data_IF_194457342601
#
_entry.id   IF_194457342601
#
_cell.length_a   1.000
_cell.length_b   1.000
_cell.length_c   1.000
_cell.angle_alpha   90.00
_cell.angle_beta   90.00
_cell.angle_gamma   90.00
#
_symmetry.space_group_name_H-M   'P 1'
#
loop_
_entity.id
_entity.type
_entity.pdbx_description
1 polymer ?
#
# COMPACT_ATOMS: atom_id res chain seq x y z
N UNK A 1 -18.66 2.72 3.21
CA UNK A 1 -17.35 3.00 4.10
C UNK A 1 -16.80 4.46 3.17
N UNK A 2 -17.21 5.63 3.97
CA UNK A 2 -16.48 6.62 3.63
C UNK A 2 -14.75 6.53 3.32
N UNK A 3 -14.22 7.21 2.42
CA UNK A 3 -12.67 7.81 1.75
C UNK A 3 -11.58 7.83 3.38
N UNK A 4 -12.55 8.57 4.17
CA UNK A 4 -11.90 8.81 5.44
C UNK A 4 -11.80 7.92 6.34
N UNK A 5 -12.84 7.01 6.35
CA UNK A 5 -12.60 5.46 7.06
C UNK A 5 -11.88 4.29 6.53
N UNK A 6 -11.96 4.39 5.27
CA UNK A 6 -10.34 3.64 4.28
C UNK A 6 -9.28 3.83 5.12
N UNK A 7 -8.79 5.21 4.74
CA UNK A 7 -7.69 5.97 5.17
C UNK A 7 -7.16 5.85 6.59
N UNK A 8 -8.06 5.75 7.67
CA UNK A 8 -7.78 5.95 8.84
C UNK A 8 -7.92 4.35 8.84
N UNK A 9 -7.81 3.01 8.50
CA UNK A 9 -7.70 1.68 8.51
C UNK A 9 -6.35 1.22 7.92
N UNK A 10 -6.45 2.09 7.02
CA UNK A 10 -5.52 1.68 5.43
C UNK A 10 -3.56 1.84 6.54
N UNK A 11 -3.66 3.33 6.57
CA UNK A 11 -2.31 3.80 7.42
C UNK A 11 -1.79 2.59 8.18
N UNK A 12 -2.34 2.16 9.29
CA UNK A 12 -1.86 1.47 10.36
C UNK A 12 -1.70 0.12 9.83
N UNK A 13 -2.35 -0.39 8.85
CA UNK A 13 -2.40 -1.88 8.01
C UNK A 13 -0.49 -1.67 7.43
N UNK A 14 -0.81 -0.41 6.29
CA UNK A 14 0.55 -0.55 5.84
C UNK A 14 1.75 -0.23 6.74
N UNK A 15 1.36 0.56 8.06
CA UNK A 15 2.40 0.49 9.06
C UNK A 15 2.93 -1.13 9.32
N UNK A 16 2.01 -1.86 9.68
CA UNK A 16 2.23 -3.19 10.24
C UNK A 16 2.69 -4.33 9.12
N UNK A 17 2.47 -3.73 7.72
CA UNK A 17 3.00 -4.55 6.49
C UNK A 17 4.66 -4.07 6.83
N UNK A 18 4.81 -2.95 6.74
CA UNK A 18 6.48 -2.28 6.51
C UNK A 18 6.99 -2.70 7.82
N UNK A 19 6.60 -2.62 9.21
CA UNK A 19 7.67 -3.63 10.09
C UNK A 19 7.50 -5.25 9.78
N UNK A 20 7.09 -6.13 8.76
CA UNK A 20 7.00 -7.31 8.74
C UNK A 20 8.58 -7.05 7.80
N UNK A 21 8.51 -6.35 6.92
CA UNK A 21 10.05 -6.18 5.91
C UNK A 21 11.02 -5.85 6.95
N UNK A 22 12.08 -6.59 6.16
CA UNK A 22 13.65 -7.26 6.25
C UNK A 22 13.80 -5.32 6.02
N UNK A 23 15.26 -5.04 6.52
CA UNK A 23 16.19 -3.76 5.96
C UNK A 23 16.05 -4.02 4.51
N UNK A 24 16.61 -4.64 4.26
CA UNK A 24 16.53 -5.12 2.50
C UNK A 24 15.62 -5.05 1.88
N UNK A 25 14.32 -6.16 1.81
CA UNK A 25 13.29 -5.66 1.63
C UNK A 25 12.57 -4.52 1.40
N UNK A 26 12.63 -3.41 2.52
CA UNK A 26 12.00 -2.17 2.94
C UNK A 26 12.55 -1.69 1.93
N UNK A 27 14.17 -1.75 1.74
CA UNK A 27 14.81 -0.75 0.95
C UNK A 27 14.45 -1.25 -0.88
N UNK A 28 14.51 -2.39 -1.20
CA UNK A 28 13.38 -2.53 -2.50
C UNK A 28 11.76 -2.04 -2.73
N UNK A 29 11.53 -2.12 -1.47
CA UNK A 29 10.04 -1.65 -1.71
C UNK A 29 10.13 -0.37 -1.70
N UNK A 30 10.95 0.28 -1.03
CA UNK A 30 11.06 2.21 -1.40
C UNK A 30 12.00 2.28 -2.48
N UNK A 31 12.83 1.53 -3.47
CA UNK A 31 13.02 1.65 -5.15
C UNK A 31 12.24 1.61 -5.80
N UNK A 32 11.20 0.43 -5.48
CA UNK A 32 9.65 0.81 -6.46
C UNK A 32 8.74 1.91 -6.11
N UNK A 33 8.41 2.54 -5.05
CA UNK A 33 7.67 3.50 -5.31
C UNK A 33 8.03 4.91 -6.24
N UNK A 34 7.69 4.66 -7.33
CA UNK A 34 8.66 5.26 -8.73
C UNK A 34 7.94 7.14 -8.24
N UNK A 35 6.62 7.25 -8.28
CA UNK A 35 6.15 8.39 -7.61
C UNK A 35 6.02 9.41 -6.74
N UNK A 36 7.37 8.68 -5.58
CA UNK A 36 7.96 9.36 -4.68
C UNK A 36 9.47 9.64 -5.18
N UNK A 37 9.96 10.74 -5.36
CA UNK A 37 11.47 11.35 -5.68
C UNK A 37 12.42 10.39 -4.33
N UNK A 38 13.58 9.63 -4.90
CA UNK A 38 13.92 8.83 -3.92
C UNK A 38 14.85 10.28 -2.96
N UNK A 39 15.18 11.47 -3.19
CA UNK A 39 15.57 12.28 -1.97
C UNK A 39 14.21 12.84 -0.97
N UNK A 40 12.88 12.39 -1.16
CA UNK A 40 12.06 12.54 -0.54
C UNK A 40 12.24 11.03 0.68
N UNK A 41 12.30 10.03 0.06
CA UNK A 41 11.99 9.00 0.98
C UNK A 41 13.53 8.38 1.77
N UNK A 42 14.70 9.10 1.14
CA UNK A 42 16.64 8.53 1.40
C UNK A 42 16.45 9.33 3.31
N UNK A 43 16.78 8.20 3.74
CA UNK A 43 16.82 8.45 5.45
C UNK A 43 15.66 8.84 6.47
N UNK A 44 14.48 8.82 5.90
CA UNK A 44 13.07 8.84 6.34
C UNK A 44 13.10 7.90 7.50
N UNK A 45 12.75 7.97 8.67
CA UNK A 45 12.63 6.57 10.01
C UNK A 45 11.25 5.87 8.52
N UNK A 46 10.90 4.56 9.11
CA UNK A 46 10.00 3.54 8.67
C UNK A 46 8.85 3.68 8.96
N UNK A 47 8.30 4.29 9.84
CA UNK A 47 7.14 4.87 10.46
C UNK A 47 6.32 6.44 9.99
N UNK A 48 7.55 6.95 9.33
CA UNK A 48 7.14 8.04 8.14
C UNK A 48 6.25 7.97 7.35
N UNK A 49 6.75 6.34 6.26
CA UNK A 49 6.80 6.00 4.92
C UNK A 49 4.94 5.65 4.52
N UNK A 50 4.61 5.62 5.80
CA UNK A 50 3.00 5.09 5.68
C UNK A 50 2.42 6.60 4.81
N UNK A 51 2.56 7.72 5.63
CA UNK A 51 1.79 8.53 5.28
C UNK A 51 2.51 9.11 4.24
N UNK A 52 3.54 9.23 3.84
CA UNK A 52 4.58 9.45 2.65
C UNK A 52 3.73 8.85 1.28
N UNK A 53 3.47 7.82 1.38
CA UNK A 53 2.63 6.81 0.78
C UNK A 53 1.24 7.10 0.33
N UNK A 54 0.41 7.48 1.16
CA UNK A 54 -1.16 7.83 1.03
C UNK A 54 -0.81 9.70 0.41
N UNK A 55 0.32 10.35 0.81
CA UNK A 55 0.32 11.52 0.56
C UNK A 55 0.23 11.57 -1.23
N UNK A 56 1.31 10.53 -1.67
CA UNK A 56 1.64 10.51 -2.80
C UNK A 56 0.75 9.97 -4.00
N UNK A 57 0.14 8.64 -3.71
CA UNK A 57 -0.67 7.73 -4.27
C UNK A 57 -2.14 7.70 -4.11
N UNK A 58 -2.67 8.73 -2.92
CA UNK A 58 -3.94 8.59 -2.36
C UNK A 58 -4.35 7.46 -1.94
N UNK A 59 -4.74 7.36 -1.08
CA UNK A 59 -5.39 6.07 -0.01
C UNK A 59 -5.78 4.64 -0.93
N UNK A 60 -6.21 5.03 -2.23
CA UNK A 60 -6.76 3.68 -3.29
C UNK A 60 -5.59 3.06 -3.75
N UNK A 61 -4.84 4.22 -4.57
CA UNK A 61 -3.62 4.05 -5.08
C UNK A 61 -2.53 3.70 -4.39
N UNK A 62 -2.13 3.75 -3.01
CA UNK A 62 -1.25 3.16 -2.31
C UNK A 62 -1.75 1.54 -1.79
N UNK A 63 -3.05 1.76 -2.32
CA UNK A 63 -3.07 0.10 -1.74
C UNK A 63 -2.75 -0.77 -3.31
N UNK A 64 -2.86 -0.49 -4.29
CA UNK A 64 -2.38 -0.78 -5.89
C UNK A 64 -1.06 -0.68 -5.24
N UNK A 65 -0.61 0.11 -5.58
CA UNK A 65 0.64 0.28 -5.43
C UNK A 65 1.44 -0.71 -4.69
N UNK A 66 1.37 -0.98 -3.43
CA UNK A 66 1.79 -1.60 -2.27
C UNK A 66 1.83 -3.22 -2.83
N UNK A 67 0.31 -3.50 -2.97
CA UNK A 67 0.14 -4.86 -3.80
C UNK A 67 0.88 -5.53 -4.74
N UNK A 68 0.72 -4.31 -6.16
CA UNK A 68 1.88 -4.89 -7.16
C UNK A 68 3.45 -4.75 -6.48
N UNK A 69 4.00 -4.32 -5.77
CA UNK A 69 5.22 -3.94 -5.01
C UNK A 69 5.41 -5.35 -4.06
N UNK A 70 4.85 -5.96 -3.24
CA UNK A 70 4.61 -6.94 -2.58
C UNK A 70 5.07 -8.33 -3.46
N UNK A 71 4.25 -8.10 -4.62
CA UNK A 71 4.31 -9.22 -5.67
C UNK A 71 5.37 -9.15 -5.98
N UNK A 72 6.33 -8.16 -6.46
CA UNK A 72 7.53 -7.88 -7.24
C UNK A 72 9.29 -8.42 -5.98
N UNK A 73 8.63 -8.14 -4.75
CA UNK A 73 9.51 -8.50 -4.02
C UNK A 73 9.11 -9.91 -2.97
N UNK A 74 8.52 -10.68 -3.88
CA UNK A 74 7.69 -11.81 -3.76
C UNK A 74 7.25 -12.10 -2.32
N UNK A 75 6.96 -10.91 -1.27
CA UNK A 75 6.23 -11.06 0.33
C UNK A 75 4.94 -11.68 -0.16
N UNK A 76 4.44 -12.66 -0.54
CA UNK A 76 3.40 -13.54 -0.21
C UNK A 76 3.62 -14.66 1.09
N UNK A 77 3.94 -14.48 1.63
CA UNK A 77 3.64 -14.89 3.38
C UNK A 77 2.51 -13.81 3.75
N UNK A 78 2.19 -14.91 5.16
CA UNK A 78 0.74 -14.65 5.32
C UNK A 78 0.66 -13.10 6.44
N UNK A 79 1.91 -12.97 7.28
CA UNK A 79 2.00 -11.68 8.01
C UNK A 79 1.85 -10.15 7.03
N UNK A 80 2.49 -10.22 5.79
CA UNK A 80 2.07 -9.44 4.99
C UNK A 80 0.96 -9.29 4.25
N UNK A 81 0.21 -10.36 3.72
CA UNK A 81 -1.16 -10.50 2.69
C UNK A 81 -2.28 -10.77 3.16
N UNK A 82 -2.44 -11.06 4.90
CA UNK A 82 -3.28 -10.74 5.58
C UNK A 82 -4.03 -9.76 5.59
N UNK A 83 -2.91 -8.55 6.13
CA UNK A 83 -3.64 -7.32 6.43
C UNK A 83 -3.38 -6.43 5.32
N UNK A 84 -3.11 -6.89 3.83
CA UNK A 84 -3.10 -5.88 2.79
C UNK A 84 -4.56 -6.65 1.86
N UNK A 85 -4.71 -7.48 1.91
CA UNK A 85 -5.74 -8.66 1.35
C UNK A 85 -7.14 -8.20 1.32
N UNK A 86 -7.86 -7.83 2.30
CA UNK A 86 -9.26 -7.11 2.77
C UNK A 86 -9.31 -5.82 1.80
N UNK A 87 -8.28 -4.83 1.67
CA UNK A 87 -8.12 -3.74 0.98
C UNK A 87 -8.32 -3.51 -0.51
N UNK A 88 -7.31 -5.19 -0.80
CA UNK A 88 -7.14 -4.97 -2.26
C UNK A 88 -8.76 -5.61 -3.19
N UNK A 89 -9.02 -6.58 -1.97
CA UNK A 89 -10.41 -7.28 -2.39
C UNK A 89 -11.52 -6.24 -2.78
N UNK A 90 -11.27 -5.25 -1.58
CA UNK A 90 -12.85 -4.22 -1.54
C UNK A 90 -12.16 -3.69 -2.59
N UNK A 91 -11.52 -2.80 -2.65
CA UNK A 91 -10.98 -1.93 -4.42
C UNK A 91 -11.81 -2.88 -5.35
N UNK A 92 -11.02 -4.11 -5.86
CA UNK A 92 -11.28 -4.81 -6.91
C UNK A 92 -13.27 -4.72 -6.92
N UNK A 93 -13.92 -5.50 -6.08
CA UNK A 93 -14.96 -5.39 -5.85
C UNK A 93 -15.48 -4.00 -6.69
N UNK A 94 -15.78 -2.70 -5.70
CA UNK A 94 -15.90 -1.39 -6.04
C UNK A 94 -15.84 -1.18 -7.59
N UNK A 95 -14.47 -1.80 -7.92
CA UNK A 95 -14.08 -1.43 -9.65
C UNK A 95 -15.19 -2.11 -10.60
N UNK A 96 -15.56 -3.28 -10.05
CA UNK A 96 -16.30 -4.28 -10.69
C UNK A 96 -17.94 -3.28 -11.22
N UNK A 97 -17.98 -3.45 -9.39
CA UNK A 97 -19.68 -3.10 -9.12
C UNK A 97 -20.16 -1.94 -10.16
N UNK A 98 -18.81 -0.57 -10.12
CA UNK A 98 -18.93 0.35 -11.35
C UNK A 98 -19.10 0.11 -12.70
N UNK A 99 -18.27 -1.03 -12.89
CA UNK A 99 -18.14 -1.49 -14.61
C UNK A 99 -19.69 -2.08 -15.04
N UNK A 100 -20.53 -2.29 -14.25
CA UNK A 100 -21.91 -3.03 -14.01
C UNK A 100 -23.07 -2.13 -14.29
N UNK A 101 -22.52 -0.61 -14.05
CA UNK A 101 -23.75 0.12 -13.95
C UNK A 101 -23.71 1.47 -15.55
N UNK A 102 -22.38 0.79 -16.11
CA UNK A 102 -22.74 1.71 -17.54
C UNK A 102 -23.20 -0.03 -18.60
N UNK A 103 -24.65 -0.69 -18.96
CA UNK A 103 -25.17 -1.22 -19.64
C UNK A 103 -26.47 -0.68 -19.89
#
# INVERSE_FOLDING_TARGET
MSLKLLEAKWKPALSSILEELTEAEFRMMLFNLFKIPQGVKDGKAREYIPDLIVQYYGTEGSIFEIDKIMKNIPRNDAAVQEPLRPFVEKLKKQRQGKKGLKS
#
